data_IF_892295000782
#
_entry.id   IF_892295000782
#
_cell.length_a   1.000
_cell.length_b   1.000
_cell.length_c   1.000
_cell.angle_alpha   90.00
_cell.angle_beta   90.00
_cell.angle_gamma   90.00
#
_symmetry.space_group_name_H-M   'P 1'
#
loop_
_entity.id
_entity.type
_entity.pdbx_description
1 polymer ?
#
# COMPACT_ATOMS: atom_id res chain seq x y z
N UNK A 1 11.74 12.51 26.06
CA UNK A 1 10.99 11.41 26.71
C UNK A 1 10.26 11.95 25.51
N UNK A 2 9.93 13.08 25.14
CA UNK A 2 8.64 13.18 23.58
C UNK A 2 9.67 12.99 22.71
N UNK A 3 10.56 12.97 22.65
CA UNK A 3 11.88 12.49 21.20
C UNK A 3 11.82 11.35 20.99
N UNK A 4 12.32 10.04 22.08
CA UNK A 4 12.23 8.87 22.78
C UNK A 4 11.01 8.34 21.88
N UNK A 5 9.97 8.77 22.52
CA UNK A 5 8.22 8.56 21.72
C UNK A 5 8.23 8.77 20.65
N UNK A 6 8.44 9.53 19.85
CA UNK A 6 8.75 10.05 18.26
C UNK A 6 9.71 8.66 17.45
N UNK A 7 10.72 8.52 18.48
CA UNK A 7 11.73 7.69 18.09
C UNK A 7 11.05 6.27 17.37
N UNK A 8 10.17 5.59 18.85
CA UNK A 8 9.76 4.52 18.68
C UNK A 8 8.67 4.37 17.32
N UNK A 9 7.56 5.29 17.32
CA UNK A 9 7.00 5.61 16.86
C UNK A 9 7.79 5.68 14.90
N UNK A 10 8.56 6.31 14.62
CA UNK A 10 9.02 5.44 13.59
C UNK A 10 9.63 5.13 13.01
N UNK A 11 10.29 4.46 14.17
CA UNK A 11 11.23 3.10 14.04
C UNK A 11 10.21 1.55 13.77
N UNK A 12 9.15 2.05 13.97
CA UNK A 12 8.18 1.28 14.21
C UNK A 12 6.46 1.28 13.92
N UNK A 13 5.97 1.76 12.99
CA UNK A 13 4.63 2.54 13.10
C UNK A 13 3.63 1.45 13.20
N UNK A 14 3.85 0.28 13.47
CA UNK A 14 2.76 -0.72 14.45
C UNK A 14 2.59 -1.07 15.33
N UNK A 15 3.43 -0.51 16.44
CA UNK A 15 3.07 -0.30 17.43
C UNK A 15 1.82 0.26 18.68
N UNK A 16 1.18 -0.47 19.31
CA UNK A 16 0.40 0.11 19.75
C UNK A 16 0.25 0.84 20.61
N UNK A 17 -0.53 1.89 21.53
CA UNK A 17 -0.14 2.73 22.06
C UNK A 17 -0.05 2.17 23.68
N UNK A 18 -0.30 0.83 23.83
CA UNK A 18 -0.18 0.00 24.80
C UNK A 18 1.20 -0.10 25.12
N UNK A 19 1.92 -0.65 24.28
CA UNK A 19 3.32 -1.19 23.46
C UNK A 19 4.43 0.02 23.75
N UNK A 20 3.66 0.77 23.71
CA UNK A 20 5.24 2.29 23.46
C UNK A 20 4.70 2.49 24.77
N UNK A 21 3.76 2.80 25.68
CA UNK A 21 3.74 2.58 27.25
C UNK A 21 4.85 1.70 27.86
N UNK A 22 4.84 0.32 27.76
CA UNK A 22 5.49 -0.47 28.44
C UNK A 22 7.12 -0.94 27.82
N UNK A 23 7.45 0.02 26.54
CA UNK A 23 8.88 0.06 26.53
C UNK A 23 9.35 0.85 27.16
N UNK A 24 8.63 2.20 26.69
CA UNK A 24 9.27 3.46 27.89
C UNK A 24 9.04 2.68 29.25
N UNK A 25 8.51 2.09 29.81
CA UNK A 25 9.17 1.77 31.29
C UNK A 25 9.51 0.88 31.36
N UNK A 26 10.06 0.22 30.50
CA UNK A 26 11.14 -0.97 30.57
C UNK A 26 12.75 -0.15 30.25
N UNK A 27 12.80 0.90 29.79
CA UNK A 27 13.83 1.58 28.81
C UNK A 27 13.96 3.09 29.85
N UNK A 28 13.21 3.41 30.63
CA UNK A 28 13.24 5.10 31.39
C UNK A 28 12.82 4.65 32.71
N UNK A 29 11.73 3.63 32.97
CA UNK A 29 11.67 3.20 34.53
C UNK A 29 9.85 4.02 34.68
N UNK A 30 9.74 4.81 34.04
CA UNK A 30 8.61 5.88 33.99
C UNK A 30 7.29 4.87 33.60
N UNK A 31 6.23 5.17 34.61
CA UNK A 31 4.77 4.40 33.98
C UNK A 31 4.37 5.67 33.46
N UNK A 32 3.85 5.75 32.13
CA UNK A 32 2.63 6.71 31.31
C UNK A 32 1.47 6.16 31.05
N UNK A 33 0.21 6.66 31.71
CA UNK A 33 -1.20 6.21 31.15
C UNK A 33 -0.56 5.95 29.54
N UNK A 34 -1.67 4.92 28.20
CA UNK A 34 -2.25 5.34 27.48
C UNK A 34 -2.55 6.46 27.26
N UNK A 35 -3.38 7.37 27.82
CA UNK A 35 -4.01 8.52 27.73
C UNK A 35 -2.62 9.68 27.78
N UNK A 36 -1.70 9.75 28.02
CA UNK A 36 -0.92 10.74 28.06
C UNK A 36 0.19 10.46 26.93
N UNK A 37 0.38 9.20 26.19
CA UNK A 37 1.17 8.86 25.52
C UNK A 37 0.25 9.51 24.02
N UNK A 38 -1.08 8.74 24.23
CA UNK A 38 -1.97 9.66 23.06
C UNK A 38 -2.41 10.73 22.68
N UNK A 39 -2.61 11.93 23.89
CA UNK A 39 -2.23 13.21 24.19
C UNK A 39 -0.73 14.02 23.57
N UNK A 40 0.36 13.09 23.66
CA UNK A 40 1.33 13.28 23.25
C UNK A 40 1.52 13.16 21.88
N UNK A 41 0.72 12.06 21.44
CA UNK A 41 1.05 11.65 20.01
C UNK A 41 0.27 12.00 18.85
N UNK A 42 -1.30 12.39 19.60
CA UNK A 42 -1.96 13.21 18.51
C UNK A 42 -1.69 14.55 18.18
N UNK A 43 -2.49 15.06 16.96
CA UNK A 43 -1.61 16.24 16.06
C UNK A 43 -0.46 16.40 15.62
N UNK A 44 0.80 15.57 15.92
CA UNK A 44 2.11 15.27 15.44
C UNK A 44 2.46 14.50 13.96
N UNK A 45 2.43 15.30 13.31
CA UNK A 45 2.82 14.70 11.88
C UNK A 45 4.28 13.60 12.03
N UNK A 46 4.34 12.61 11.81
CA UNK A 46 5.60 11.71 11.91
C UNK A 46 6.37 11.38 10.40
N UNK A 47 7.69 11.39 10.38
CA UNK A 47 7.88 11.07 8.87
C UNK A 47 8.43 9.35 9.35
N UNK A 48 7.30 8.22 8.37
CA UNK A 48 7.95 6.98 8.37
C UNK A 48 9.11 7.09 7.78
N UNK A 49 9.99 7.02 8.12
CA UNK A 49 11.38 5.90 6.79
C UNK A 49 10.74 4.77 6.20
N UNK A 50 9.87 4.85 5.72
CA UNK A 50 9.60 3.47 5.33
C UNK A 50 10.45 2.92 4.37
N UNK A 51 11.25 2.43 4.46
CA UNK A 51 12.11 1.63 3.62
C UNK A 51 11.20 0.30 2.97
N UNK A 52 10.08 0.38 2.24
CA UNK A 52 9.07 -0.52 1.90
C UNK A 52 10.33 -2.02 1.05
N UNK A 53 10.17 -2.98 1.60
CA UNK A 53 10.82 -3.95 0.60
C UNK A 53 9.26 -3.90 -0.63
N UNK A 54 9.32 -3.61 -1.45
CA UNK A 54 8.92 -2.97 -2.51
C UNK A 54 7.61 -3.99 -3.38
N UNK A 55 6.27 -4.04 -2.57
CA UNK A 55 5.32 -4.27 -2.10
C UNK A 55 5.13 -5.12 -3.74
N UNK A 56 5.81 -4.99 -5.13
CA UNK A 56 5.49 -5.10 -6.31
C UNK A 56 6.35 -7.37 -6.14
N UNK A 57 6.58 -7.50 -5.34
CA UNK A 57 7.42 -8.71 -5.62
C UNK A 57 6.05 -10.05 -5.53
N UNK A 58 5.50 -10.00 -4.63
CA UNK A 58 4.52 -11.09 -4.51
C UNK A 58 3.35 -10.89 -5.63
N UNK A 59 3.16 -9.55 -5.89
CA UNK A 59 2.15 -9.12 -7.16
C UNK A 59 2.65 -9.59 -8.16
N UNK A 60 3.81 -9.19 -8.60
CA UNK A 60 4.39 -9.53 -9.75
C UNK A 60 4.42 -11.12 -10.49
N UNK A 61 5.18 -12.02 -8.86
CA UNK A 61 5.19 -13.23 -9.21
C UNK A 61 3.72 -13.93 -8.99
N UNK A 62 3.09 -13.24 -8.60
CA UNK A 62 1.75 -14.17 -8.78
C UNK A 62 1.69 -13.73 -10.66
N UNK A 63 1.37 -12.81 -10.92
CA UNK A 63 0.88 -11.84 -12.54
C UNK A 63 1.81 -13.20 -13.24
N UNK A 64 3.27 -13.19 -13.10
CA UNK A 64 4.09 -13.97 -13.92
C UNK A 64 3.63 -15.63 -14.06
N UNK A 65 3.36 -15.86 -12.51
CA UNK A 65 2.36 -17.33 -12.50
C UNK A 65 1.82 -17.49 -13.87
N UNK A 66 0.46 -16.19 -13.62
CA UNK A 66 -0.93 -16.58 -14.34
C UNK A 66 -0.42 -16.21 -15.79
N UNK A 67 0.24 -15.92 -16.24
CA UNK A 67 1.07 -14.95 -17.61
C UNK A 67 1.66 -16.68 -18.33
N UNK A 68 2.54 -17.34 -17.63
CA UNK A 68 3.31 -18.40 -18.01
C UNK A 68 1.87 -19.79 -17.98
N UNK A 69 1.08 -19.59 -16.92
CA UNK A 69 0.25 -21.07 -17.18
C UNK A 69 -0.70 -20.13 -18.33
N UNK A 70 -0.84 -19.68 -19.03
CA UNK A 70 -1.44 -19.04 -19.56
C UNK A 70 -1.02 -18.94 -21.26
N UNK A 71 0.40 -18.73 -21.27
CA UNK A 71 1.09 -18.56 -22.11
C UNK A 71 0.86 -19.91 -23.84
N UNK A 72 1.05 -21.43 -22.87
CA UNK A 72 0.88 -22.40 -24.14
C UNK A 72 -0.79 -22.58 -24.07
N UNK A 73 -1.95 -21.66 -24.18
CA UNK A 73 -2.97 -22.04 -24.36
C UNK A 73 -3.41 -20.59 -25.49
N UNK A 74 -2.62 -19.74 -25.50
CA UNK A 74 -2.25 -18.41 -26.09
C UNK A 74 -1.70 -19.07 -27.87
N UNK A 75 -3.06 -19.02 -28.94
CA UNK A 75 -2.77 -19.52 -30.01
C UNK A 75 -2.56 -18.04 -31.17
N UNK A 76 -1.94 -17.73 -32.18
CA UNK A 76 -1.92 -16.48 -33.43
C UNK A 76 -3.33 -15.78 -33.42
N UNK A 77 -4.28 -17.22 -33.82
CA UNK A 77 -5.69 -16.61 -34.12
C UNK A 77 -5.97 -15.78 -32.77
N UNK A 78 -6.23 -16.45 -31.60
CA UNK A 78 -6.72 -15.17 -30.15
C UNK A 78 -5.95 -14.34 -30.57
N UNK A 79 -4.82 -13.59 -30.55
CA UNK A 79 -4.19 -12.24 -30.74
C UNK A 79 -4.44 -11.55 -32.23
N UNK A 80 -4.56 -12.47 -32.85
CA UNK A 80 -6.07 -11.21 -34.45
C UNK A 80 -7.20 -11.05 -33.80
N UNK A 81 -7.60 -11.97 -33.19
CA UNK A 81 -9.20 -11.91 -33.10
C UNK A 81 -9.06 -10.94 -31.94
N UNK A 82 -8.09 -10.85 -31.09
CA UNK A 82 -8.33 -9.23 -29.95
C UNK A 82 -7.83 -8.34 -30.64
N UNK A 83 -6.75 -8.34 -31.43
CA UNK A 83 -6.81 -7.04 -32.00
C UNK A 83 -7.64 -6.55 -32.84
N UNK A 84 -8.31 -7.54 -34.11
CA UNK A 84 -9.27 -7.06 -34.71
C UNK A 84 -10.65 -6.55 -33.87
N UNK A 85 -11.03 -6.79 -32.49
CA UNK A 85 -11.70 -6.34 -31.49
C UNK A 85 -11.56 -5.37 -31.05
N UNK A 86 -10.06 -4.82 -30.62
CA UNK A 86 -9.85 -3.71 -29.68
C UNK A 86 -9.88 -2.96 -31.47
N UNK A 87 -9.34 -2.61 -32.53
CA UNK A 87 -9.81 -1.88 -33.84
C UNK A 87 -10.88 -1.26 -33.80
N UNK A 88 -11.78 -2.66 -33.76
CA UNK A 88 -12.93 -2.34 -34.22
C UNK A 88 -13.87 -1.89 -33.21
N UNK A 89 -13.83 -1.59 -31.69
CA UNK A 89 -14.24 -1.01 -30.90
C UNK A 89 -13.54 0.25 -30.22
N UNK A 90 -12.30 0.57 -30.54
CA UNK A 90 -11.38 1.65 -29.97
C UNK A 90 -12.24 3.19 -30.19
N UNK A 91 -12.16 3.30 -31.28
CA UNK A 91 -12.89 4.63 -31.41
C UNK A 91 -14.18 4.73 -30.99
N UNK A 92 -15.20 3.59 -30.85
CA UNK A 92 -16.66 3.89 -30.21
C UNK A 92 -16.15 3.85 -28.42
N UNK A 93 -14.87 3.64 -28.05
CA UNK A 93 -14.80 3.82 -26.26
C UNK A 93 -13.79 4.94 -26.31
N UNK A 94 -13.26 5.43 -27.61
CA UNK A 94 -12.58 7.03 -26.82
C UNK A 94 -13.77 7.73 -27.05
N UNK A 95 -14.94 7.80 -28.28
CA UNK A 95 -15.89 8.61 -28.14
C UNK A 95 -16.65 9.26 -26.50
N UNK A 96 -17.26 7.01 -26.12
CA UNK A 96 -17.37 7.67 -24.48
C UNK A 96 -16.78 7.95 -23.50
N UNK A 97 -15.55 8.26 -23.85
CA UNK A 97 -14.54 8.99 -22.71
C UNK A 97 -14.78 10.76 -22.81
N UNK A 98 -15.13 11.61 -23.80
CA UNK A 98 -15.74 12.68 -23.92
C UNK A 98 -16.85 12.81 -23.03
N UNK A 99 -17.82 11.82 -23.08
CA UNK A 99 -19.17 12.05 -22.34
C UNK A 99 -18.72 12.43 -21.01
N UNK A 100 -18.94 13.32 -20.07
CA UNK A 100 -18.94 13.50 -18.70
C UNK A 100 -19.75 12.80 -17.71
N UNK A 101 -19.87 11.70 -17.48
CA UNK A 101 -20.77 11.17 -16.63
C UNK A 101 -21.58 11.81 -16.02
N UNK A 102 -22.46 12.53 -15.94
CA UNK A 102 -23.19 13.90 -15.16
C UNK A 102 -23.13 13.28 -14.22
N UNK A 103 -23.11 14.06 -12.80
CA UNK A 103 -23.14 13.71 -11.75
C UNK A 103 -24.67 14.06 -11.72
#
# INVERSE_FOLDING_TARGET
MIDTLVGYVEASPQLTLKEIANKLREETGVQLSTNTVHKHLSGRMYTVKKVLPEPTEHRLRYLERNIDAAMPRITPIMCMHACNHVQKHFAGCLALMDLAMGV
#
